data_IF_224411308985
#
_entry.id   IF_224411308985
#
_cell.length_a   1.000
_cell.length_b   1.000
_cell.length_c   1.000
_cell.angle_alpha   90.00
_cell.angle_beta   90.00
_cell.angle_gamma   90.00
#
_symmetry.space_group_name_H-M   'P 1'
#
loop_
_entity.id
_entity.type
_entity.pdbx_description
1 polymer ?
#
# COMPACT_ATOMS: atom_id res chain seq x y z
N UNK A 1 -24.62 9.65 -69.08
CA UNK A 1 -25.04 9.58 -68.06
C UNK A 1 -24.56 8.98 -66.70
N UNK A 2 -23.43 9.08 -66.14
CA UNK A 2 -22.13 9.07 -64.98
C UNK A 2 -22.85 9.81 -63.93
N UNK A 3 -23.68 9.22 -63.22
CA UNK A 3 -23.91 9.84 -61.81
C UNK A 3 -22.67 9.76 -60.74
N UNK A 4 -21.88 10.70 -60.18
CA UNK A 4 -21.21 10.71 -59.47
C UNK A 4 -21.80 11.15 -57.80
N UNK A 5 -21.47 9.82 -57.23
CA UNK A 5 -21.97 9.75 -55.65
C UNK A 5 -20.52 10.58 -54.91
N UNK A 6 -20.94 11.55 -53.97
CA UNK A 6 -20.23 12.63 -53.22
C UNK A 6 -20.51 11.79 -51.77
N UNK A 7 -19.22 10.87 -51.43
CA UNK A 7 -19.42 10.72 -50.17
C UNK A 7 -18.63 11.97 -49.57
N UNK A 8 -19.83 12.29 -48.34
CA UNK A 8 -19.25 13.46 -47.40
C UNK A 8 -18.99 12.63 -45.84
N UNK A 9 -17.53 12.84 -46.17
CA UNK A 9 -17.02 12.85 -44.89
C UNK A 9 -17.47 13.51 -43.82
N UNK A 10 -18.13 13.44 -43.11
CA UNK A 10 -18.29 14.07 -41.57
C UNK A 10 -16.75 13.73 -40.92
N UNK A 11 -16.38 14.90 -40.20
CA UNK A 11 -15.36 14.83 -39.32
C UNK A 11 -15.52 14.39 -37.97
N UNK A 12 -15.17 13.35 -37.67
CA UNK A 12 -15.05 12.37 -36.51
C UNK A 12 -14.61 13.65 -35.41
N UNK A 13 -15.83 13.99 -34.50
CA UNK A 13 -15.26 15.12 -33.26
C UNK A 13 -14.41 14.28 -32.33
N UNK A 14 -13.09 14.63 -32.52
CA UNK A 14 -11.56 15.25 -31.31
C UNK A 14 -12.00 15.99 -30.87
N UNK A 15 -13.42 16.38 -30.44
CA UNK A 15 -13.38 17.74 -29.77
C UNK A 15 -13.42 16.97 -27.93
N UNK A 16 -14.08 16.24 -27.72
CA UNK A 16 -14.26 16.49 -26.26
C UNK A 16 -12.66 15.46 -25.07
N UNK A 17 -11.68 15.39 -26.14
CA UNK A 17 -10.33 14.66 -25.38
C UNK A 17 -9.45 15.62 -24.94
N UNK A 18 -9.17 17.10 -25.62
CA UNK A 18 -8.94 18.12 -25.66
C UNK A 18 -9.25 18.95 -24.53
N UNK A 19 -10.32 18.64 -24.54
CA UNK A 19 -11.05 19.81 -22.96
C UNK A 19 -10.75 19.53 -21.63
N UNK A 20 -10.88 17.91 -21.65
CA UNK A 20 -11.22 17.60 -20.01
C UNK A 20 -9.46 17.03 -19.55
N UNK A 21 -8.77 17.11 -20.39
CA UNK A 21 -7.04 16.94 -19.72
C UNK A 21 -6.77 17.99 -19.20
N UNK A 22 -6.96 19.19 -19.89
CA UNK A 22 -6.47 20.50 -18.90
C UNK A 22 -6.69 21.06 -17.88
N UNK A 23 -8.26 20.63 -17.93
CA UNK A 23 -8.99 20.48 -16.39
C UNK A 23 -8.71 19.23 -15.36
N UNK A 24 -8.00 18.43 -15.62
CA UNK A 24 -7.73 17.05 -15.09
C UNK A 24 -6.16 17.75 -14.41
N UNK A 25 -5.23 18.32 -15.67
CA UNK A 25 -3.77 18.91 -14.91
C UNK A 25 -4.33 20.38 -13.69
N UNK A 26 -4.90 21.04 -14.33
CA UNK A 26 -5.28 22.27 -13.23
C UNK A 26 -5.74 21.55 -11.91
N UNK A 27 -7.02 20.79 -11.51
CA UNK A 27 -7.49 20.15 -10.64
C UNK A 27 -6.07 19.29 -9.82
N UNK A 28 -5.61 18.77 -10.46
CA UNK A 28 -4.41 18.40 -9.79
C UNK A 28 -3.40 19.33 -8.90
N UNK A 29 -2.98 20.26 -9.57
CA UNK A 29 -2.11 21.23 -9.53
C UNK A 29 -2.66 21.82 -8.50
N UNK A 30 -3.76 22.34 -8.45
CA UNK A 30 -4.57 23.08 -7.41
C UNK A 30 -4.63 22.17 -6.16
N UNK A 31 -4.88 21.12 -6.38
CA UNK A 31 -4.48 20.21 -5.14
C UNK A 31 -3.41 19.86 -4.19
N UNK A 32 -2.14 19.54 -5.12
CA UNK A 32 -0.84 19.93 -4.63
C UNK A 32 -0.63 20.96 -4.32
N UNK A 33 -1.18 22.18 -4.81
CA UNK A 33 -0.28 23.55 -3.81
C UNK A 33 -1.29 23.01 -2.57
N UNK A 34 -3.13 23.18 -3.03
CA UNK A 34 -3.73 23.61 -1.22
C UNK A 34 -2.99 22.41 -0.19
N UNK A 35 -2.79 20.91 -0.77
CA UNK A 35 -2.05 20.21 0.50
C UNK A 35 -0.55 20.59 0.57
N UNK A 36 0.08 21.61 0.03
CA UNK A 36 1.85 21.86 0.51
C UNK A 36 2.64 20.48 -0.52
N UNK A 37 1.96 20.02 -1.23
CA UNK A 37 2.80 18.41 -2.40
C UNK A 37 3.35 18.85 -3.60
N UNK A 38 3.83 20.40 -3.44
CA UNK A 38 4.85 20.63 -3.91
C UNK A 38 6.18 20.52 -3.28
N UNK A 39 7.26 20.81 -4.37
CA UNK A 39 8.97 20.63 -3.81
C UNK A 39 9.05 20.67 -2.70
N UNK A 40 8.53 20.10 -1.86
CA UNK A 40 9.18 19.99 -0.19
C UNK A 40 10.29 20.41 -0.53
N UNK A 41 10.98 21.42 -0.06
CA UNK A 41 12.81 21.53 0.76
C UNK A 41 13.09 20.03 1.09
N UNK A 42 14.28 19.63 0.47
CA UNK A 42 14.27 18.45 1.27
C UNK A 42 14.74 18.90 2.69
N UNK A 43 14.24 18.08 3.84
CA UNK A 43 14.36 18.63 5.54
C UNK A 43 15.81 17.86 5.12
N UNK A 44 16.53 18.84 6.33
CA UNK A 44 18.20 18.71 6.73
C UNK A 44 18.31 17.17 6.97
N UNK A 45 18.92 16.56 6.77
CA UNK A 45 19.35 15.01 7.25
C UNK A 45 19.14 15.39 8.80
N UNK A 46 18.35 14.16 9.41
CA UNK A 46 18.00 13.83 10.77
C UNK A 46 19.53 13.57 11.31
N UNK A 47 19.66 13.79 12.52
CA UNK A 47 20.66 13.41 13.35
C UNK A 47 20.21 12.36 14.63
N UNK A 48 20.12 11.42 14.98
CA UNK A 48 20.26 10.48 16.10
C UNK A 48 20.88 10.15 16.58
N UNK A 49 20.73 10.49 17.99
CA UNK A 49 21.33 10.19 19.39
C UNK A 49 21.79 8.45 19.27
N UNK A 50 22.84 7.98 19.08
CA UNK A 50 23.24 6.86 19.13
C UNK A 50 23.58 6.39 20.89
N UNK A 51 23.72 7.33 21.52
CA UNK A 51 23.70 6.92 23.23
C UNK A 51 21.83 6.82 23.72
N UNK A 52 21.38 7.64 22.41
CA UNK A 52 19.74 7.24 23.40
C UNK A 52 18.97 5.72 22.27
N UNK A 53 19.39 5.73 21.53
CA UNK A 53 18.84 4.71 20.93
C UNK A 53 20.32 3.67 19.54
N UNK A 54 20.91 2.70 21.11
CA UNK A 54 22.10 2.08 20.97
C UNK A 54 21.74 0.96 19.76
N UNK A 55 22.57 0.58 19.26
CA UNK A 55 22.58 -0.50 18.13
C UNK A 55 21.93 -1.90 19.12
N UNK A 56 21.85 -2.96 18.19
CA UNK A 56 21.49 -4.37 18.50
C UNK A 56 21.28 -5.11 17.59
N UNK A 57 21.48 -6.37 17.56
CA UNK A 57 21.43 -7.30 16.41
C UNK A 57 20.06 -8.08 16.15
N UNK A 58 20.01 -8.18 14.72
CA UNK A 58 18.74 -8.12 14.31
C UNK A 58 18.19 -9.62 14.25
N UNK A 59 17.56 -10.53 14.59
CA UNK A 59 16.83 -12.14 14.91
C UNK A 59 17.58 -12.61 13.35
N UNK A 60 17.99 -14.09 13.64
CA UNK A 60 18.37 -14.59 11.99
C UNK A 60 16.87 -15.32 11.34
N UNK A 61 16.78 -15.06 10.41
CA UNK A 61 15.30 -15.53 9.46
C UNK A 61 14.69 -14.84 9.97
N UNK A 62 14.40 -13.56 9.97
CA UNK A 62 13.39 -12.79 10.07
C UNK A 62 13.21 -11.62 9.84
N UNK A 63 12.40 -10.73 9.51
CA UNK A 63 12.42 -9.75 8.59
C UNK A 63 11.27 -8.45 9.24
N UNK A 64 11.19 -7.68 10.00
CA UNK A 64 10.43 -6.90 10.52
C UNK A 64 9.58 -5.85 9.38
N UNK A 65 8.60 -5.59 9.38
CA UNK A 65 7.66 -5.35 8.10
C UNK A 65 7.27 -3.71 8.48
N UNK A 66 7.09 -2.54 7.96
CA UNK A 66 6.54 -1.37 8.45
C UNK A 66 5.42 -1.22 7.12
N UNK A 67 4.77 -0.30 7.96
CA UNK A 67 3.66 0.64 6.62
C UNK A 67 3.27 1.88 7.36
N UNK A 68 3.37 2.76 6.09
CA UNK A 68 2.58 4.31 6.51
C UNK A 68 1.75 4.40 5.35
N UNK A 69 1.19 5.25 5.71
CA UNK A 69 -0.01 5.74 4.63
C UNK A 69 0.00 7.08 4.06
N UNK A 70 0.22 8.23 4.70
CA UNK A 70 0.94 9.81 3.96
C UNK A 70 1.97 9.91 4.82
N UNK A 71 2.45 10.84 4.04
CA UNK A 71 4.06 11.74 4.31
C UNK A 71 3.86 12.94 4.15
N UNK A 72 3.04 14.02 4.90
CA UNK A 72 2.78 15.50 4.60
C UNK A 72 2.11 16.21 6.08
N UNK A 73 1.40 17.14 5.52
CA UNK A 73 0.64 17.88 6.94
C UNK A 73 -0.92 17.47 7.19
N UNK A 74 -1.03 16.32 6.72
CA UNK A 74 -2.42 16.04 6.43
C UNK A 74 -2.57 15.62 7.81
N UNK A 75 -3.86 15.93 8.36
CA UNK A 75 -4.50 15.05 9.92
C UNK A 75 -5.68 14.86 9.68
N UNK A 76 -5.27 13.30 9.35
CA UNK A 76 -6.26 12.38 9.12
C UNK A 76 -6.12 11.08 10.19
N UNK A 77 -5.01 11.13 11.29
CA UNK A 77 -4.63 9.96 12.01
C UNK A 77 -3.15 9.39 11.58
N UNK A 78 -3.52 9.20 10.07
CA UNK A 78 -2.50 8.13 9.59
C UNK A 78 -1.43 8.73 8.74
N UNK A 79 -1.57 10.51 8.56
CA UNK A 79 -0.29 10.94 7.87
C UNK A 79 0.93 11.00 8.61
N UNK A 80 1.75 11.14 8.45
CA UNK A 80 3.35 11.37 9.28
C UNK A 80 3.74 12.48 8.95
N UNK A 81 4.47 13.49 9.35
CA UNK A 81 5.11 14.75 8.99
C UNK A 81 6.69 14.18 8.29
N UNK A 82 6.79 15.14 7.45
CA UNK A 82 8.28 14.75 6.36
C UNK A 82 9.34 14.68 7.52
N UNK A 83 9.84 15.22 8.68
CA UNK A 83 10.34 15.14 9.88
C UNK A 83 9.93 13.96 10.32
N UNK A 84 9.18 13.93 11.04
CA UNK A 84 9.17 12.49 11.59
C UNK A 84 9.32 11.24 10.57
N UNK A 85 8.76 11.39 9.26
CA UNK A 85 9.53 10.23 8.93
C UNK A 85 10.94 10.09 8.61
N UNK A 86 11.55 11.08 8.31
CA UNK A 86 13.01 11.28 8.01
C UNK A 86 13.94 10.96 9.40
N UNK A 87 13.06 11.14 10.75
CA UNK A 87 13.66 10.44 11.94
C UNK A 87 13.65 8.68 11.99
N UNK A 88 12.09 8.61 11.49
CA UNK A 88 12.58 7.28 11.51
C UNK A 88 13.49 6.17 10.38
N UNK A 89 13.20 7.08 9.17
CA UNK A 89 14.57 6.44 8.22
C UNK A 89 15.85 6.07 8.66
N UNK A 90 16.56 7.25 9.30
CA UNK A 90 17.26 7.96 9.69
C UNK A 90 17.43 7.35 11.29
N UNK A 91 16.99 6.53 12.18
CA UNK A 91 16.77 5.50 13.18
C UNK A 91 17.14 4.06 12.68
N UNK A 92 16.15 4.33 11.32
CA UNK A 92 16.67 2.54 10.68
C UNK A 92 17.98 2.46 10.38
N UNK A 93 18.59 3.94 9.22
CA UNK A 93 19.74 3.57 8.88
C UNK A 93 20.97 3.24 10.23
N UNK A 94 20.83 4.44 10.91
CA UNK A 94 21.69 4.04 12.50
C UNK A 94 22.00 2.77 12.90
N UNK A 95 21.24 1.94 13.16
CA UNK A 95 20.53 0.70 13.42
C UNK A 95 20.97 -0.33 12.55
N UNK A 96 21.59 0.28 11.18
CA UNK A 96 22.29 -0.49 9.87
C UNK A 96 20.84 -1.46 9.29
N UNK A 97 19.72 -1.23 9.17
CA UNK A 97 18.88 -1.84 8.62
C UNK A 97 18.78 -1.67 7.06
N UNK A 98 18.52 -2.47 5.87
CA UNK A 98 18.63 -1.99 4.80
C UNK A 98 17.22 -2.64 4.16
N UNK A 99 16.70 -1.51 3.59
CA UNK A 99 15.28 -1.59 2.94
C UNK A 99 15.40 -2.84 1.47
N UNK A 100 14.56 -3.63 1.67
CA UNK A 100 14.60 -4.87 0.61
C UNK A 100 13.81 -4.75 -0.41
N UNK A 101 13.30 -4.96 -1.50
CA UNK A 101 12.79 -5.23 -2.71
C UNK A 101 11.80 -5.90 -2.23
N UNK A 102 10.44 -6.17 -2.97
CA UNK A 102 9.25 -7.04 -2.91
C UNK A 102 9.99 -8.38 -3.09
N UNK A 103 10.74 -8.77 -4.61
CA UNK A 103 11.49 -9.48 -5.06
C UNK A 103 12.19 -10.43 -4.03
N UNK A 104 12.90 -9.67 -3.26
CA UNK A 104 13.79 -10.28 -2.05
C UNK A 104 13.06 -10.51 -1.10
N UNK A 105 12.16 -9.94 -0.47
CA UNK A 105 10.69 -10.05 0.14
C UNK A 105 10.31 -11.79 0.02
N UNK A 106 9.90 -11.90 -1.56
CA UNK A 106 9.17 -13.15 -2.02
C UNK A 106 10.12 -14.25 -2.08
N UNK A 107 11.24 -13.69 -2.33
CA UNK A 107 12.52 -15.14 -1.96
C UNK A 107 12.82 -15.68 -0.98
N UNK A 108 12.71 -14.50 0.22
CA UNK A 108 12.95 -14.62 1.48
C UNK A 108 11.72 -15.61 1.98
N UNK A 109 10.87 -15.21 1.90
CA UNK A 109 9.33 -16.19 1.84
C UNK A 109 9.71 -17.54 2.02
N UNK A 110 10.17 -17.77 0.37
CA UNK A 110 10.17 -19.13 -0.34
C UNK A 110 11.15 -19.69 0.35
N UNK A 111 12.48 -18.96 1.37
CA UNK A 111 13.23 -19.91 2.06
C UNK A 111 14.81 -19.30 1.23
N UNK A 112 14.74 -18.63 0.51
CA UNK A 112 15.98 -18.33 -0.49
C UNK A 112 16.66 -17.22 0.10
N UNK A 113 17.47 -17.09 0.88
CA UNK A 113 18.35 -15.68 1.94
C UNK A 113 19.59 -15.28 1.25
N UNK A 114 20.06 -15.95 0.34
CA UNK A 114 21.23 -15.36 -0.03
C UNK A 114 21.64 -14.30 -0.62
N UNK A 115 20.52 -13.48 -1.09
CA UNK A 115 20.83 -11.75 -1.33
C UNK A 115 19.80 -11.11 -0.66
N UNK A 116 19.96 -11.62 0.78
CA UNK A 116 19.53 -10.43 1.74
C UNK A 116 20.71 -9.89 2.32
N UNK A 117 20.44 -8.65 2.88
CA UNK A 117 21.74 -7.87 3.86
C UNK A 117 21.63 -8.47 5.12
N UNK A 118 22.59 -8.28 6.03
CA UNK A 118 22.49 -8.59 7.18
C UNK A 118 21.44 -8.12 8.50
N UNK A 119 20.51 -6.75 7.94
CA UNK A 119 19.38 -6.49 8.68
C UNK A 119 18.49 -5.71 7.83
N UNK A 120 18.12 -7.18 7.31
CA UNK A 120 16.68 -6.60 6.03
C UNK A 120 15.41 -5.71 6.80
N UNK A 121 15.12 -4.99 6.27
CA UNK A 121 13.42 -4.63 6.56
C UNK A 121 12.77 -4.40 5.62
N UNK A 122 11.19 -4.59 5.38
CA UNK A 122 10.37 -3.95 4.18
C UNK A 122 9.74 -3.10 4.80
N UNK A 123 9.82 -1.86 4.17
CA UNK A 123 9.36 -0.92 3.93
C UNK A 123 7.63 -0.56 3.14
N UNK A 124 6.94 -0.58 3.98
CA UNK A 124 5.26 -0.40 2.91
C UNK A 124 4.85 0.68 2.87
N UNK A 125 3.88 1.43 2.20
CA UNK A 125 2.96 2.23 2.08
C UNK A 125 1.58 1.69 1.74
N UNK A 126 0.40 2.18 2.45
CA UNK A 126 -0.84 1.50 1.98
C UNK A 126 -1.48 2.81 0.74
N UNK A 127 -2.85 2.45 0.52
CA UNK A 127 -3.60 3.57 -0.38
C UNK A 127 -3.04 3.85 -1.77
N UNK A 128 -2.06 4.16 -2.21
CA UNK A 128 -1.27 4.84 -2.96
C UNK A 128 -1.41 5.90 -3.33
N UNK A 129 -1.09 6.68 -2.16
CA UNK A 129 -1.31 8.42 -1.84
C UNK A 129 -0.36 9.15 -2.95
N UNK A 130 -0.90 10.14 -3.26
CA UNK A 130 0.34 10.99 -3.75
C UNK A 130 1.34 11.55 -2.87
N UNK A 131 0.70 12.58 -1.78
CA UNK A 131 1.59 12.74 -0.94
C UNK A 131 2.60 11.54 0.39
N UNK A 132 2.19 10.27 0.05
CA UNK A 132 3.59 9.25 0.09
C UNK A 132 4.45 8.95 -0.53
N UNK A 133 4.34 9.21 -2.15
CA UNK A 133 5.16 9.18 -2.78
C UNK A 133 6.29 10.56 -3.00
N UNK A 134 5.36 11.45 -3.00
CA UNK A 134 5.90 13.24 -3.04
C UNK A 134 6.68 13.58 -1.66
N UNK A 135 6.08 13.04 -0.75
CA UNK A 135 6.99 13.25 0.98
C UNK A 135 7.79 12.12 1.14
N UNK A 136 8.15 10.96 0.33
CA UNK A 136 8.69 10.17 1.24
C UNK A 136 10.00 9.79 -0.12
N UNK A 137 9.72 9.95 -1.09
CA UNK A 137 10.96 9.42 -2.25
C UNK A 137 11.75 10.38 -1.78
N UNK A 138 12.39 11.37 -1.48
CA UNK A 138 13.77 12.30 -1.88
C UNK A 138 14.18 12.11 -0.35
N UNK A 139 13.73 11.08 0.96
CA UNK A 139 14.28 10.92 2.15
C UNK A 139 14.82 9.40 1.75
N UNK A 140 13.90 8.73 1.16
CA UNK A 140 13.83 7.02 0.85
C UNK A 140 15.55 7.28 -0.16
N UNK A 141 16.07 8.19 -1.07
CA UNK A 141 16.77 8.83 -1.68
C UNK A 141 17.71 8.86 -0.77
N UNK A 142 18.03 9.46 0.03
CA UNK A 142 18.94 10.27 0.68
C UNK A 142 19.21 9.01 2.08
N UNK A 143 18.82 8.21 1.90
CA UNK A 143 19.50 7.51 2.84
C UNK A 143 19.40 5.59 1.97
N UNK A 144 19.64 5.96 0.79
CA UNK A 144 19.43 4.64 -0.30
C UNK A 144 18.52 3.48 0.17
N UNK A 145 17.50 3.81 0.53
CA UNK A 145 16.20 3.17 0.97
C UNK A 145 14.88 3.14 0.10
N UNK A 146 14.99 2.07 0.02
CA UNK A 146 13.18 1.71 -0.93
C UNK A 146 11.82 1.05 -0.23
N UNK A 147 11.33 0.99 -1.03
CA UNK A 147 9.88 0.73 -0.54
C UNK A 147 9.11 0.38 -1.33
N UNK A 148 8.19 -0.65 -0.77
CA UNK A 148 6.27 -0.79 -1.32
C UNK A 148 5.48 -0.15 -1.55
N UNK A 149 4.67 0.05 -2.33
CA UNK A 149 3.61 0.81 -2.10
C UNK A 149 2.12 -0.09 -3.07
N UNK A 150 1.48 0.08 -1.77
CA UNK A 150 -0.02 -1.03 -2.71
C UNK A 150 -0.98 0.27 -2.33
N UNK A 151 -1.32 0.05 -3.88
CA UNK A 151 -2.25 0.84 -4.48
C UNK A 151 -3.79 0.37 -4.71
N UNK A 152 -4.92 1.34 -4.99
CA UNK A 152 -6.44 1.41 -5.00
C UNK A 152 -6.52 1.70 -6.22
N UNK A 153 -6.92 0.35 -7.41
CA UNK A 153 -6.82 0.59 -8.54
C UNK A 153 -8.02 1.57 -8.77
N UNK A 154 -9.50 1.75 -8.41
CA UNK A 154 -9.88 1.96 -8.69
C UNK A 154 -10.76 3.75 -8.03
N UNK A 155 -9.08 4.09 -7.70
CA UNK A 155 -9.23 5.12 -6.83
C UNK A 155 -8.45 6.09 -8.24
N UNK A 156 -7.05 5.48 -9.12
CA UNK A 156 -6.42 6.12 -10.34
C UNK A 156 -7.80 6.14 -11.27
N UNK A 157 -8.31 5.26 -11.74
CA UNK A 157 -9.58 5.41 -12.45
C UNK A 157 -10.11 6.21 -12.55
N UNK A 158 -10.77 6.70 -11.08
CA UNK A 158 -11.71 7.81 -11.21
C UNK A 158 -10.67 9.34 -11.13
N UNK A 159 -9.49 9.26 -11.53
CA UNK A 159 -8.68 10.64 -11.87
C UNK A 159 -8.67 11.25 -10.40
N UNK A 160 -8.75 10.36 -9.31
CA UNK A 160 -8.64 11.09 -7.82
C UNK A 160 -7.49 11.88 -7.32
N UNK A 161 -7.26 13.18 -7.83
CA UNK A 161 -5.70 13.83 -7.22
C UNK A 161 -5.35 13.30 -5.40
N UNK A 162 -5.72 13.19 -4.78
CA UNK A 162 -5.15 12.32 -3.85
C UNK A 162 -4.51 11.55 -3.78
N UNK A 163 -4.74 10.52 -4.80
CA UNK A 163 -4.10 9.40 -5.54
C UNK A 163 -2.78 9.59 -6.32
N UNK A 164 -2.21 8.45 -6.96
CA UNK A 164 -1.11 8.01 -7.76
C UNK A 164 -1.64 8.12 -8.79
N UNK A 165 -1.06 8.40 -10.53
CA UNK A 165 -1.22 7.86 -11.64
C UNK A 165 -0.70 7.03 -11.80
N UNK A 166 -1.00 5.94 -12.54
CA UNK A 166 -0.17 5.28 -13.39
C UNK A 166 1.12 5.46 -13.81
N UNK A 167 1.14 6.47 -14.59
CA UNK A 167 2.25 7.40 -15.30
C UNK A 167 3.53 7.75 -13.65
N UNK A 168 3.17 8.28 -12.55
CA UNK A 168 3.63 8.39 -11.36
C UNK A 168 4.08 7.31 -11.08
N UNK A 169 3.25 5.96 -11.01
CA UNK A 169 3.63 4.63 -10.47
C UNK A 169 5.10 3.65 -11.61
N UNK A 170 4.48 4.22 -13.08
CA UNK A 170 6.00 4.10 -13.59
C UNK A 170 7.24 4.36 -13.23
N UNK A 171 7.07 5.54 -13.01
CA UNK A 171 8.02 6.95 -13.12
C UNK A 171 8.97 6.21 -11.35
N UNK A 172 7.59 6.02 -10.63
CA UNK A 172 8.35 5.76 -8.96
C UNK A 172 8.96 4.11 -9.32
N UNK A 173 8.75 2.99 -10.18
CA UNK A 173 9.05 1.98 -10.44
C UNK A 173 10.93 2.17 -10.84
N UNK A 174 10.66 2.74 -11.93
CA UNK A 174 11.52 3.27 -13.14
C UNK A 174 13.23 3.95 -11.82
N UNK A 175 12.87 4.57 -11.07
CA UNK A 175 13.73 4.96 -10.31
C UNK A 175 14.27 3.58 -9.33
N UNK A 176 14.25 2.64 -9.42
CA UNK A 176 14.38 1.60 -8.42
C UNK A 176 14.25 1.78 -7.30
N UNK A 177 13.43 2.80 -6.88
CA UNK A 177 13.27 2.75 -5.41
C UNK A 177 11.70 2.14 -4.49
N UNK A 178 11.09 2.02 -5.46
CA UNK A 178 9.62 1.83 -5.73
C UNK A 178 9.12 0.85 -6.01
N UNK A 179 8.93 -0.46 -5.12
CA UNK A 179 7.59 -1.80 -5.50
C UNK A 179 6.56 -1.39 -5.94
N UNK A 180 5.75 -1.65 -7.11
CA UNK A 180 4.40 -1.19 -7.34
C UNK A 180 3.48 -2.78 -6.95
N UNK A 181 2.39 -2.55 -5.61
CA UNK A 181 1.87 -3.89 -5.49
C UNK A 181 0.32 -3.09 -5.81
N UNK A 182 -0.99 -4.57 -5.29
CA UNK A 182 -2.04 -4.10 -5.30
C UNK A 182 -2.56 -4.13 -3.74
N UNK A 183 -3.54 -2.87 -3.74
CA UNK A 183 -4.27 -2.77 -2.22
C UNK A 183 -6.08 -3.47 -2.49
N UNK A 184 -6.31 -2.92 -3.51
CA UNK A 184 -7.32 -3.52 -3.83
C UNK A 184 -8.28 -3.10 -5.31
N UNK A 185 -8.79 -3.40 -6.19
CA UNK A 185 -9.87 -2.85 -7.10
C UNK A 185 -10.81 -1.54 -6.50
N UNK A 186 -11.79 -2.17 -5.88
CA UNK A 186 -12.71 -1.52 -5.40
C UNK A 186 -13.02 -1.69 -4.41
N UNK A 187 -12.21 -2.94 -3.47
CA UNK A 187 -12.91 -3.06 -2.21
C UNK A 187 -12.30 -2.31 -1.14
N UNK A 188 -11.73 -1.02 -0.89
CA UNK A 188 -11.12 -0.48 0.06
C UNK A 188 -12.26 0.09 0.53
N UNK A 189 -13.23 -0.68 0.70
CA UNK A 189 -14.79 -0.02 1.48
C UNK A 189 -15.42 -0.48 2.23
N UNK A 190 -16.08 -0.22 3.18
CA UNK A 190 -16.82 -0.66 4.04
C UNK A 190 -18.46 -1.13 3.46
N UNK A 191 -19.53 -2.09 3.67
CA UNK A 191 -20.51 -2.16 3.50
C UNK A 191 -21.46 -2.59 4.46
N UNK A 192 -22.74 -2.39 4.39
CA UNK A 192 -23.85 -2.96 5.17
C UNK A 192 -24.03 -4.40 5.68
N UNK A 193 -23.62 -4.81 6.56
CA UNK A 193 -23.73 -6.50 7.54
C UNK A 193 -25.15 -6.96 7.69
N UNK A 194 -25.89 -5.77 8.01
CA UNK A 194 -27.59 -6.06 8.21
C UNK A 194 -28.29 -4.51 8.18
N UNK A 195 -29.46 -5.08 8.48
CA UNK A 195 -30.69 -4.29 8.58
C UNK A 195 -30.80 -3.13 9.31
N UNK A 196 -29.82 -3.42 10.63
CA UNK A 196 -29.54 -2.19 11.55
C UNK A 196 -28.45 -1.54 10.73
N UNK A 197 -28.07 -1.36 9.37
CA UNK A 197 -27.15 -0.70 9.07
C UNK A 197 -25.38 -0.61 9.35
N UNK A 198 -25.15 -1.72 10.39
CA UNK A 198 -23.46 -2.20 10.92
C UNK A 198 -23.12 -2.53 9.50
N UNK A 199 -22.07 -1.83 9.55
CA UNK A 199 -21.02 -1.91 8.97
C UNK A 199 -19.38 -2.76 9.02
N UNK A 200 -19.08 -3.41 7.49
CA UNK A 200 -18.21 -3.81 7.87
C UNK A 200 -17.25 -4.24 6.74
N UNK A 201 -15.36 -4.34 6.68
CA UNK A 201 -14.63 -4.02 5.52
C UNK A 201 -15.34 -5.09 4.27
N UNK A 202 -15.32 -4.53 3.30
CA UNK A 202 -15.40 -5.41 2.04
C UNK A 202 -14.88 -6.83 1.71
N UNK A 203 -14.03 -6.91 2.14
CA UNK A 203 -13.61 -8.31 2.48
C UNK A 203 -14.20 -9.36 3.26
N UNK A 204 -14.11 -9.05 4.42
CA UNK A 204 -14.33 -9.51 5.77
C UNK A 204 -15.16 -10.03 6.28
N UNK A 205 -16.63 -9.81 5.37
CA UNK A 205 -18.03 -9.89 5.65
C UNK A 205 -18.49 -9.89 4.21
N UNK A 206 -20.04 -10.23 4.76
CA UNK A 206 -21.14 -10.88 3.65
C UNK A 206 -21.78 -9.78 3.47
N UNK A 207 -22.37 -9.00 2.33
CA UNK A 207 -22.78 -7.88 2.35
C UNK A 207 -24.38 -8.00 2.84
N UNK A 208 -25.22 -6.99 3.46
CA UNK A 208 -26.95 -6.73 3.29
C UNK A 208 -27.21 -5.81 2.17
N UNK A 209 -28.15 -6.65 1.83
CA UNK A 209 -28.80 -5.60 0.76
C UNK A 209 -30.76 -5.52 1.41
N UNK A 210 -31.46 -4.73 0.73
CA UNK A 210 -32.80 -4.52 1.85
C UNK A 210 -33.35 -5.49 0.58
N UNK A 211 -33.08 -5.54 -0.51
CA UNK A 211 -34.04 -6.35 -1.77
C UNK A 211 -33.62 -7.95 -1.67
N UNK A 212 -32.17 -7.96 -1.50
CA UNK A 212 -31.70 -9.36 -1.76
C UNK A 212 -31.30 -10.21 -0.08
N UNK A 213 -31.22 -9.40 1.49
CA UNK A 213 -30.84 -9.61 2.29
C UNK A 213 -29.60 -10.01 2.84
N UNK A 214 -28.87 -11.15 3.72
CA UNK A 214 -27.24 -11.30 3.59
C UNK A 214 -27.00 -11.86 2.09
N UNK A 215 -25.71 -11.86 1.71
CA UNK A 215 -24.86 -12.67 1.06
C UNK A 215 -24.95 -14.03 1.47
N UNK A 216 -24.89 -14.66 0.59
CA UNK A 216 -24.55 -16.32 0.65
C UNK A 216 -22.79 -15.87 0.32
N UNK A 217 -22.48 -17.37 1.49
CA UNK A 217 -21.10 -17.55 1.08
C UNK A 217 -20.40 -17.27 -0.32
N UNK A 218 -21.28 -18.21 -1.50
CA UNK A 218 -20.86 -18.01 -2.89
C UNK A 218 -20.89 -16.69 -3.54
N UNK A 219 -22.17 -15.98 -2.98
CA UNK A 219 -22.16 -14.58 -3.52
C UNK A 219 -20.97 -13.91 -2.93
N UNK A 220 -20.37 -14.00 -1.78
CA UNK A 220 -19.12 -13.28 -0.96
C UNK A 220 -18.23 -13.79 -1.85
N UNK A 221 -17.64 -15.03 -2.05
CA UNK A 221 -16.46 -15.30 -2.61
C UNK A 221 -17.04 -15.30 -3.88
N UNK A 222 -17.40 -15.22 -4.83
CA UNK A 222 -17.95 -14.19 -6.54
C UNK A 222 -17.43 -13.10 -6.26
N UNK A 223 -17.92 -12.11 -5.29
CA UNK A 223 -17.73 -10.43 -5.14
C UNK A 223 -16.49 -10.36 -4.92
N UNK A 224 -16.01 -10.88 -3.97
CA UNK A 224 -14.39 -10.55 -3.46
C UNK A 224 -13.46 -10.97 -4.48
N UNK A 225 -13.62 -12.56 -5.15
CA UNK A 225 -12.69 -13.04 -6.56
C UNK A 225 -12.79 -11.89 -7.44
N UNK A 226 -14.04 -11.20 -8.09
CA UNK A 226 -13.66 -10.43 -9.01
C UNK A 226 -13.38 -9.29 -8.58
N UNK A 227 -12.79 -8.80 -7.22
CA UNK A 227 -11.98 -7.73 -7.02
C UNK A 227 -10.66 -7.69 -7.00
N UNK A 228 -10.39 -9.01 -6.61
CA UNK A 228 -8.97 -9.48 -6.44
C UNK A 228 -8.25 -10.00 -7.60
N UNK A 229 -9.25 -10.24 -8.67
CA UNK A 229 -9.11 -10.35 -10.49
C UNK A 229 -8.98 -9.20 -11.30
N UNK A 230 -9.61 -8.31 -10.63
CA UNK A 230 -9.68 -7.31 -11.82
C UNK A 230 -8.48 -6.31 -10.82
N UNK A 231 -8.34 -5.98 -10.09
CA UNK A 231 -6.80 -5.31 -9.02
C UNK A 231 -5.60 -6.27 -10.14
N UNK A 232 -5.47 -7.48 -9.76
CA UNK A 232 -4.47 -7.92 -11.09
C UNK A 232 -4.32 -8.19 -12.23
N UNK A 233 -5.39 -7.69 -12.98
CA UNK A 233 -5.59 -7.60 -14.04
C UNK A 233 -5.24 -6.30 -14.20
N UNK A 234 -5.48 -5.49 -14.03
CA UNK A 234 -5.08 -3.73 -14.16
C UNK A 234 -3.73 -3.61 -13.83
N UNK A 235 -2.98 -4.31 -13.27
CA UNK A 235 -1.70 -4.40 -12.82
C UNK A 235 -0.71 -4.92 -13.91
N UNK A 236 -1.29 -6.21 -14.79
CA UNK A 236 -0.85 -6.63 -15.73
C UNK A 236 -1.06 -5.84 -17.54
N UNK A 237 -2.07 -4.86 -17.00
CA UNK A 237 -2.31 -4.46 -17.96
C UNK A 237 -1.44 -2.83 -17.98
N UNK A 238 -0.72 -2.82 -17.26
CA UNK A 238 0.38 -1.96 -17.10
C UNK A 238 1.33 -2.50 -17.06
N UNK A 239 1.97 -3.69 -16.95
CA UNK A 239 2.93 -4.70 -17.25
C UNK A 239 3.78 -4.46 -15.86
N UNK A 240 3.20 -4.08 -15.04
CA UNK A 240 3.11 -4.70 -13.31
C UNK A 240 2.92 -6.21 -13.25
N UNK A 241 3.93 -7.23 -12.41
CA UNK A 241 3.60 -8.56 -12.31
C UNK A 241 3.28 -8.71 -10.75
N UNK A 242 2.31 -8.89 -10.04
CA UNK A 242 1.98 -8.50 -8.58
C UNK A 242 2.36 -9.74 -7.73
N UNK A 243 3.43 -9.42 -6.86
CA UNK A 243 4.11 -10.32 -5.94
C UNK A 243 3.22 -10.32 -4.89
N UNK A 244 2.61 -9.48 -4.51
CA UNK A 244 2.16 -9.37 -3.42
C UNK A 244 0.61 -8.72 -3.03
N UNK A 245 -0.17 -8.31 -1.93
CA UNK A 245 -1.03 -8.00 -2.18
C UNK A 245 -1.48 -7.63 -0.31
N UNK A 246 -1.45 -6.16 0.16
CA UNK A 246 -2.31 -5.47 1.34
C UNK A 246 -3.76 -5.74 1.29
N UNK A 247 -4.24 -6.21 2.42
CA UNK A 247 -5.34 -6.41 2.84
C UNK A 247 -5.80 -5.16 3.33
N UNK A 248 -6.61 -4.62 2.72
CA UNK A 248 -7.76 -3.32 3.50
C UNK A 248 -8.05 -3.46 4.94
N UNK A 249 -7.89 -2.08 5.48
CA UNK A 249 -7.96 -2.04 6.85
C UNK A 249 -6.76 -3.14 7.68
N UNK A 250 -6.11 -3.67 7.32
CA UNK A 250 -5.01 -4.40 7.59
C UNK A 250 -6.07 -5.81 8.18
N UNK A 251 -7.29 -6.34 7.88
CA UNK A 251 -8.12 -7.11 8.40
C UNK A 251 -8.61 -8.11 7.68
N UNK A 252 -8.36 -9.83 7.67
CA UNK A 252 -8.87 -10.85 6.97
C UNK A 252 -9.87 -11.45 7.19
N UNK A 253 -10.78 -10.32 8.28
CA UNK A 253 -11.80 -11.31 9.44
C UNK A 253 -10.89 -11.69 10.88
N UNK A 254 -9.87 -11.14 10.70
CA UNK A 254 -9.26 -11.69 12.31
C UNK A 254 -10.22 -10.59 13.31
N UNK A 255 -10.43 -9.38 13.25
CA UNK A 255 -11.13 -8.26 13.77
C UNK A 255 -12.42 -8.45 13.60
N UNK A 256 -12.89 -8.36 12.44
CA UNK A 256 -14.46 -7.95 11.80
C UNK A 256 -15.21 -8.85 10.72
N UNK A 257 -16.18 -9.87 11.31
CA UNK A 257 -16.82 -10.74 10.08
C UNK A 257 -18.28 -11.24 10.84
N UNK A 258 -18.60 -11.64 9.47
CA UNK A 258 -20.25 -12.22 10.08
C UNK A 258 -20.44 -12.87 9.74
N UNK A 259 -19.62 -13.56 9.35
CA UNK A 259 -19.24 -15.42 9.03
C UNK A 259 -18.12 -16.19 9.13
N UNK A 260 -18.00 -16.89 10.12
CA UNK A 260 -16.50 -17.48 10.99
C UNK A 260 -16.01 -18.05 9.99
N UNK A 261 -16.07 -18.64 8.64
CA UNK A 261 -15.55 -19.33 7.65
C UNK A 261 -15.00 -18.33 7.02
N UNK A 262 -15.04 -16.47 6.66
CA UNK A 262 -14.78 -15.88 5.93
C UNK A 262 -12.80 -15.59 6.03
N UNK A 263 -12.23 -15.76 7.11
CA UNK A 263 -10.57 -15.45 7.11
C UNK A 263 -9.92 -16.85 6.80
N UNK A 264 -10.62 -17.90 7.19
CA UNK A 264 -9.97 -19.15 6.19
C UNK A 264 -10.06 -19.04 4.73
N UNK A 265 -11.44 -18.97 4.42
CA UNK A 265 -11.95 -18.60 2.89
C UNK A 265 -10.81 -17.43 2.42
N UNK A 266 -10.68 -16.61 2.90
CA UNK A 266 -10.03 -15.11 2.10
C UNK A 266 -8.48 -15.69 2.18
N UNK A 267 -7.97 -15.76 3.25
CA UNK A 267 -6.45 -16.28 3.34
C UNK A 267 -6.60 -17.45 2.22
N UNK A 268 -6.98 -18.71 2.41
CA UNK A 268 -7.01 -18.99 0.76
C UNK A 268 -7.19 -18.43 -0.70
N UNK A 269 -7.71 -17.67 -0.98
CA UNK A 269 -8.25 -16.79 -1.90
C UNK A 269 -6.59 -16.09 -2.24
N UNK A 270 -6.63 -15.48 -1.09
CA UNK A 270 -5.09 -14.88 -1.21
C UNK A 270 -3.54 -15.16 -1.13
N UNK A 271 -3.74 -16.10 -0.62
CA UNK A 271 -2.37 -17.26 -1.03
C UNK A 271 -2.39 -17.83 -2.38
N UNK A 272 -3.64 -17.80 -3.40
CA UNK A 272 -3.51 -19.17 -4.33
C UNK A 272 -3.67 -17.78 -5.29
N UNK A 273 -3.65 -16.11 -5.32
CA UNK A 273 -3.45 -15.20 -6.44
C UNK A 273 -2.44 -14.09 -5.96
N UNK A 274 -1.82 -14.43 -4.80
CA UNK A 274 -0.81 -13.38 -5.23
C UNK A 274 0.64 -14.15 -3.85
N UNK A 275 0.56 -15.28 -3.30
CA UNK A 275 1.33 -15.75 -2.76
C UNK A 275 1.62 -15.71 -1.50
N UNK A 276 1.83 -13.85 -1.05
CA UNK A 276 2.35 -12.99 -0.21
C UNK A 276 1.18 -12.04 -0.30
N UNK A 277 1.08 -12.04 1.36
CA UNK A 277 0.19 -10.55 1.60
C UNK A 277 0.16 -10.29 2.92
N UNK A 278 -0.52 -9.24 3.33
CA UNK A 278 0.04 -8.07 4.35
C UNK A 278 -0.87 -7.81 5.21
N UNK A 279 -0.92 -7.85 6.63
CA UNK A 279 -1.98 -7.05 7.77
C UNK A 279 -1.40 -6.37 8.77
N UNK A 280 -2.10 -5.31 9.20
CA UNK A 280 -1.98 -5.01 10.17
C UNK A 280 -2.13 -5.98 11.76
N UNK A 281 -0.84 -5.78 12.64
CA UNK A 281 -1.65 -6.34 14.12
C UNK A 281 -2.44 -5.68 14.60
N UNK A 282 -3.30 -6.19 15.46
CA UNK A 282 -4.27 -5.78 16.33
C UNK A 282 -4.23 -4.88 17.89
N UNK A 283 -2.94 -4.98 17.89
CA UNK A 283 -2.31 -4.21 19.45
C UNK A 283 -0.63 -4.04 18.76
N UNK A 284 -1.14 -3.38 17.32
CA UNK A 284 -0.12 -2.80 16.46
C UNK A 284 1.41 -3.43 17.42
N UNK A 285 1.91 -4.55 17.69
CA UNK A 285 3.23 -5.28 18.13
C UNK A 285 3.01 -6.11 17.37
N UNK A 286 3.48 -6.23 15.77
CA UNK A 286 3.51 -7.48 14.66
C UNK A 286 5.19 -8.43 15.38
N UNK A 287 4.73 -9.82 15.19
CA UNK A 287 6.18 -10.36 15.50
C UNK A 287 6.77 -10.22 13.88
N UNK A 288 8.08 -9.82 13.59
CA UNK A 288 8.99 -10.09 12.66
C UNK A 288 8.47 -11.89 11.75
N UNK A 289 8.54 -11.34 10.44
CA UNK A 289 7.99 -12.40 10.07
C UNK A 289 9.21 -13.72 9.40
N UNK A 290 9.08 -14.69 9.37
CA UNK A 290 9.60 -15.64 8.98
C UNK A 290 9.54 -16.25 7.50
N UNK A 291 10.42 -17.25 7.03
CA UNK A 291 9.96 -17.59 5.99
C UNK A 291 8.83 -18.58 5.86
N UNK A 292 7.87 -19.03 4.82
CA UNK A 292 6.71 -19.56 5.26
C UNK A 292 5.58 -18.91 4.01
N UNK A 293 4.35 -19.45 4.02
CA UNK A 293 3.24 -18.91 3.36
C UNK A 293 2.23 -18.32 4.57
N UNK A 294 1.29 -17.03 4.19
CA UNK A 294 0.43 -16.72 4.92
C UNK A 294 0.21 -15.33 4.52
N UNK A 295 -0.54 -14.65 6.30
CA UNK A 295 -0.02 -13.16 6.15
C UNK A 295 1.27 -12.81 6.67
N UNK A 296 1.86 -11.95 6.75
CA UNK A 296 3.11 -11.19 7.27
C UNK A 296 1.81 -9.85 7.80
N UNK A 297 2.66 -10.01 8.80
CA UNK A 297 2.11 -8.51 9.75
C UNK A 297 3.02 -7.34 9.95
N UNK A 298 2.44 -6.19 10.28
CA UNK A 298 2.99 -5.34 9.95
C UNK A 298 2.71 -3.91 11.02
N UNK A 299 4.22 -3.70 11.59
CA UNK A 299 3.89 -2.45 12.68
C UNK A 299 3.50 -1.08 11.58
N UNK A 300 2.14 -0.48 11.95
CA UNK A 300 2.03 0.26 11.84
C UNK A 300 2.50 1.79 12.57
N UNK A 301 2.80 2.83 11.53
CA UNK A 301 3.34 4.45 11.46
C UNK A 301 2.70 5.38 11.42
N UNK A 302 1.87 5.31 12.11
CA UNK A 302 0.69 6.71 12.23
C UNK A 302 1.04 7.75 12.68
N UNK A 303 -0.05 9.23 12.43
CA UNK A 303 0.72 10.42 13.15
C UNK A 303 0.91 10.57 14.54
N UNK A 304 0.23 9.27 15.61
CA UNK A 304 1.06 9.40 16.84
C UNK A 304 2.37 9.00 17.11
N UNK A 305 2.29 8.03 16.17
CA UNK A 305 4.19 6.88 16.27
C UNK A 305 4.73 7.57 16.47
N UNK A 306 5.37 7.58 17.75
CA UNK A 306 6.75 8.06 18.07
C UNK A 306 8.22 7.30 17.61
N UNK A 307 9.44 8.08 17.59
CA UNK A 307 10.46 7.17 17.20
C UNK A 307 10.84 6.14 18.19
N UNK A 308 10.39 6.48 19.84
CA UNK A 308 10.60 5.84 20.65
C UNK A 308 9.72 4.31 20.64
N UNK A 309 8.04 4.45 19.56
CA UNK A 309 7.62 3.38 20.08
C UNK A 309 8.25 2.71 18.64
N UNK A 310 8.85 2.97 17.87
CA UNK A 310 9.78 2.20 16.75
C UNK A 310 10.74 1.77 17.26
N UNK A 311 11.51 2.62 18.09
CA UNK A 311 12.62 2.03 18.60
C UNK A 311 12.25 0.69 19.39
N UNK A 312 11.50 0.67 20.12
CA UNK A 312 10.99 -0.06 21.36
C UNK A 312 10.41 -1.20 20.76
N UNK A 313 9.77 -1.23 20.03
CA UNK A 313 9.36 -2.76 18.92
C UNK A 313 10.37 -2.83 17.98
N UNK A 314 11.73 -2.46 17.61
CA UNK A 314 12.73 -3.18 16.94
C UNK A 314 13.59 -3.90 18.05
N UNK A 315 13.79 -3.34 19.20
CA UNK A 315 14.09 -4.03 20.12
C UNK A 315 13.52 -5.40 21.19
N UNK A 316 12.53 -5.00 21.09
CA UNK A 316 12.03 -6.30 21.79
C UNK A 316 12.18 -7.45 20.94
N UNK A 317 11.92 -7.52 19.60
CA UNK A 317 12.04 -8.51 18.74
C UNK A 317 13.60 -8.90 18.18
N UNK A 318 14.64 -7.96 18.90
CA UNK A 318 15.60 -8.48 18.56
C UNK A 318 15.96 -9.65 19.75
N UNK A 319 17.46 -10.35 18.84
CA UNK A 319 17.87 -11.32 20.12
C UNK A 319 18.77 -10.82 21.36
N UNK A 320 18.59 -9.65 21.29
CA UNK A 320 19.51 -9.58 22.76
C UNK A 320 18.56 -9.38 23.72
N UNK A 321 17.21 -9.74 24.07
CA UNK A 321 16.38 -10.01 25.02
C UNK A 321 15.85 -11.11 25.53
N UNK A 322 16.65 -12.30 24.80
CA UNK A 322 15.76 -13.63 24.83
C UNK A 322 17.12 -14.47 25.30
#
# INVERSE_FOLDING_TARGET
MKRLFSFLLLPLSVIPFLAVAPTIVQSRERFEREHHMGALPAPAAARISAARYPGFAAPANQVPVLVWHGIGDARDGYTVTQGEFENQIALLDQLGYTAISMRQWADFRAGKTADLPLKPILLTFDDGRLDSYRGADKILQRYGMRATVFVITEEIEKANPFYTTWEELHAMRDSGRWDIQPHAHAGHRTLATNVQGDHAPFYTARRYTTSGGVETLAQWEARVSEDLFTVKHRFLDHGIEPEAFAVPYGDYGQRSTNDPSIPGLLSGLLTRQFGNWFIQADDNDPSFTGPGTGAAQRFELTTDARLDDLYGWLRRHSTDEK
#
